data_IF_944238890277
#
_entry.id   IF_944238890277
#
_cell.length_a   1.000
_cell.length_b   1.000
_cell.length_c   1.000
_cell.angle_alpha   90.00
_cell.angle_beta   90.00
_cell.angle_gamma   90.00
#
_symmetry.space_group_name_H-M   'P 1'
#
loop_
_entity.id
_entity.type
_entity.pdbx_description
1 polymer ?
#
# COMPACT_ATOMS: atom_id res chain seq x y z
N UNK A 1 9.69 -25.32 25.16
CA UNK A 1 10.62 -24.14 24.73
C UNK A 1 11.21 -23.70 22.98
N UNK A 2 11.07 -24.49 22.43
CA UNK A 2 11.75 -23.97 21.31
C UNK A 2 10.55 -23.39 19.96
N UNK A 3 9.24 -23.68 20.29
CA UNK A 3 8.02 -22.76 19.55
C UNK A 3 8.06 -21.28 19.39
N UNK A 4 8.12 -21.03 20.90
CA UNK A 4 7.63 -19.80 21.61
C UNK A 4 9.34 -18.98 20.65
N UNK A 5 10.29 -19.47 20.73
CA UNK A 5 11.60 -18.59 20.13
C UNK A 5 11.20 -18.86 18.44
N UNK A 6 10.71 -20.11 17.88
CA UNK A 6 10.47 -19.50 16.68
C UNK A 6 9.50 -18.95 16.03
N UNK A 7 8.83 -18.69 16.90
CA UNK A 7 7.59 -17.53 16.69
C UNK A 7 8.01 -15.68 16.89
N UNK A 8 9.33 -15.74 17.75
CA UNK A 8 9.59 -14.55 17.96
C UNK A 8 10.86 -14.05 17.04
N UNK A 9 11.52 -15.18 16.29
CA UNK A 9 12.04 -15.23 15.29
C UNK A 9 11.43 -14.65 13.75
N UNK A 10 10.30 -15.49 13.94
CA UNK A 10 9.71 -15.25 12.65
C UNK A 10 9.14 -13.36 12.96
N UNK A 11 8.57 -13.18 13.78
CA UNK A 11 8.23 -11.17 14.13
C UNK A 11 9.55 -10.21 13.93
N UNK A 12 10.63 -11.36 14.29
CA UNK A 12 12.08 -10.27 13.95
C UNK A 12 12.70 -10.28 12.59
N UNK A 13 12.50 -11.31 11.92
CA UNK A 13 12.46 -11.74 10.56
C UNK A 13 11.90 -10.62 9.58
N UNK A 14 10.46 -10.19 10.30
CA UNK A 14 9.43 -9.62 9.19
C UNK A 14 9.69 -8.08 9.90
N UNK A 15 10.28 -8.00 10.57
CA UNK A 15 10.34 -6.49 11.30
C UNK A 15 12.01 -6.09 10.62
N UNK A 16 12.87 -6.69 10.61
CA UNK A 16 14.10 -6.39 10.29
C UNK A 16 14.11 -6.16 8.37
N UNK A 17 13.49 -6.52 7.76
CA UNK A 17 13.91 -6.98 6.31
C UNK A 17 15.10 -7.04 6.01
N UNK A 18 16.03 -7.40 6.64
CA UNK A 18 17.51 -8.12 6.96
C UNK A 18 17.31 -9.77 6.49
N UNK A 19 18.64 -10.17 5.70
CA UNK A 19 18.58 -11.84 5.50
C UNK A 19 19.33 -12.47 6.97
N UNK A 20 18.37 -12.26 8.20
CA UNK A 20 18.64 -12.73 9.36
C UNK A 20 19.27 -14.38 9.48
N UNK A 21 18.70 -14.37 8.15
CA UNK A 21 18.76 -16.40 8.54
C UNK A 21 20.17 -16.82 7.47
N UNK A 22 21.04 -15.43 6.77
CA UNK A 22 22.13 -16.01 6.59
C UNK A 22 23.89 -16.18 7.27
N UNK A 23 23.73 -15.15 8.30
CA UNK A 23 24.90 -15.05 8.89
C UNK A 23 24.65 -15.73 10.43
N UNK A 24 23.81 -16.62 10.82
CA UNK A 24 23.68 -17.67 11.57
C UNK A 24 23.68 -17.11 13.31
N UNK A 25 24.15 -15.73 13.72
CA UNK A 25 24.43 -14.92 14.92
C UNK A 25 23.47 -14.05 15.27
N UNK A 26 22.60 -14.89 16.36
CA UNK A 26 21.61 -14.02 17.10
C UNK A 26 21.96 -12.78 17.98
N UNK A 27 23.15 -12.59 17.98
CA UNK A 27 23.52 -11.02 18.57
C UNK A 27 24.41 -10.15 18.24
N UNK A 28 24.46 -10.35 16.79
CA UNK A 28 25.55 -9.09 16.22
C UNK A 28 25.18 -7.67 16.47
N UNK A 29 26.01 -6.87 17.35
CA UNK A 29 25.91 -5.51 17.62
C UNK A 29 25.31 -4.57 16.38
N UNK A 30 25.92 -5.15 15.07
CA UNK A 30 25.38 -4.85 13.61
C UNK A 30 24.19 -4.62 14.00
N UNK A 31 23.55 -5.71 13.88
CA UNK A 31 21.92 -5.86 13.69
C UNK A 31 21.14 -5.28 14.43
N UNK A 32 21.54 -4.50 15.86
CA UNK A 32 20.91 -4.14 16.86
C UNK A 32 21.08 -2.52 16.14
N UNK A 33 22.48 -2.25 15.51
CA UNK A 33 22.58 -0.98 15.10
C UNK A 33 21.58 -0.66 14.24
N UNK A 34 21.64 -1.81 12.93
CA UNK A 34 20.46 -1.78 11.88
C UNK A 34 19.18 -1.39 12.37
N UNK A 35 18.63 -2.29 12.86
CA UNK A 35 17.61 -1.97 13.79
C UNK A 35 17.03 -0.57 14.50
N UNK A 36 18.04 -0.22 14.60
CA UNK A 36 18.25 0.85 15.65
C UNK A 36 17.72 2.17 14.36
N UNK A 37 18.91 2.03 13.82
CA UNK A 37 18.90 3.16 12.72
C UNK A 37 17.46 3.32 11.87
N UNK A 38 16.95 1.81 11.52
CA UNK A 38 15.70 1.81 10.81
C UNK A 38 14.70 2.34 11.55
N UNK A 39 14.54 1.99 13.13
CA UNK A 39 13.81 2.41 13.54
C UNK A 39 13.61 4.04 13.72
N UNK A 40 15.14 4.59 14.14
CA UNK A 40 15.19 6.22 14.14
C UNK A 40 14.71 6.91 12.45
N UNK A 41 14.62 6.47 11.46
CA UNK A 41 14.65 6.34 10.14
C UNK A 41 13.17 6.55 10.29
N UNK A 42 12.39 6.10 10.82
CA UNK A 42 11.05 5.92 10.60
C UNK A 42 9.78 6.42 11.53
N UNK A 43 10.67 7.42 12.41
CA UNK A 43 10.27 8.19 13.49
C UNK A 43 9.97 9.24 13.03
N UNK A 44 8.58 9.67 12.83
CA UNK A 44 8.48 11.37 12.20
C UNK A 44 8.77 11.92 13.60
N UNK A 45 9.55 12.64 13.60
CA UNK A 45 10.52 13.34 15.01
C UNK A 45 9.48 14.82 15.14
N UNK A 46 8.95 15.13 13.90
CA UNK A 46 8.21 16.34 13.15
C UNK A 46 7.87 16.64 11.98
N UNK A 47 7.06 17.27 11.77
CA UNK A 47 6.52 17.83 10.47
C UNK A 47 5.95 19.71 10.23
N UNK A 48 6.18 19.83 9.25
CA UNK A 48 6.17 21.45 8.70
C UNK A 48 4.40 21.78 8.15
N UNK A 49 3.75 22.00 8.60
CA UNK A 49 2.73 22.28 8.17
C UNK A 49 2.10 24.10 7.81
N UNK A 50 2.34 24.40 6.72
CA UNK A 50 2.41 25.68 6.27
C UNK A 50 3.35 26.28 7.04
N UNK A 51 3.41 27.53 8.00
CA UNK A 51 4.50 28.10 8.51
C UNK A 51 4.73 27.55 10.19
N UNK A 52 4.29 26.58 10.57
CA UNK A 52 4.37 26.09 11.94
C UNK A 52 5.20 25.43 11.67
N UNK A 53 5.51 24.48 12.85
CA UNK A 53 6.39 23.16 13.25
C UNK A 53 5.63 22.50 14.43
N UNK A 54 5.43 21.35 14.03
CA UNK A 54 4.82 20.43 14.85
C UNK A 54 5.37 19.43 15.21
N UNK A 55 5.94 19.09 16.49
CA UNK A 55 6.74 17.97 17.24
C UNK A 55 5.77 16.92 17.92
N UNK A 56 4.51 17.62 18.65
CA UNK A 56 3.25 16.37 19.77
C UNK A 56 3.23 15.69 18.48
N UNK A 57 3.62 14.17 19.32
CA UNK A 57 2.85 13.06 18.50
C UNK A 57 1.14 13.08 18.39
N UNK A 58 0.90 13.67 19.51
CA UNK A 58 -0.78 13.22 18.97
C UNK A 58 -1.07 14.37 18.07
N UNK A 59 -0.46 15.54 18.29
CA UNK A 59 -1.37 16.28 16.71
C UNK A 59 -0.86 15.98 15.35
N UNK A 60 0.50 15.59 15.56
CA UNK A 60 1.47 14.84 14.33
C UNK A 60 0.32 14.03 13.86
N UNK A 61 0.15 12.90 14.30
CA UNK A 61 -1.48 12.00 14.19
C UNK A 61 -2.79 12.00 13.71
N UNK A 62 -2.79 13.32 14.21
CA UNK A 62 -4.30 14.20 13.99
C UNK A 62 -4.73 15.01 12.58
N UNK A 63 -3.10 15.67 12.29
CA UNK A 63 -2.68 16.05 11.08
C UNK A 63 -2.41 15.62 9.89
N UNK A 64 -1.84 14.59 9.99
CA UNK A 64 -1.79 13.31 8.72
C UNK A 64 -2.56 12.54 8.70
N UNK A 65 -3.78 12.13 9.77
CA UNK A 65 -5.12 11.61 9.47
C UNK A 65 -5.67 12.82 8.51
N UNK A 66 -6.36 14.00 8.90
CA UNK A 66 -6.94 14.82 8.26
C UNK A 66 -6.53 15.14 7.02
N UNK A 67 -5.10 15.27 6.76
CA UNK A 67 -4.31 15.42 5.93
C UNK A 67 -4.63 14.43 4.74
N UNK A 68 -4.80 13.11 4.99
CA UNK A 68 -5.09 11.72 3.72
C UNK A 68 -6.62 11.81 3.99
N UNK A 69 -7.23 11.85 5.07
CA UNK A 69 -8.69 11.58 5.16
C UNK A 69 -9.37 12.51 4.13
N UNK A 70 -8.81 13.97 3.84
CA UNK A 70 -9.54 15.33 2.74
C UNK A 70 -9.06 14.61 1.63
N UNK A 71 -7.73 14.39 1.57
CA UNK A 71 -7.12 14.03 0.10
C UNK A 71 -7.87 12.98 -0.42
N UNK A 72 -8.19 12.05 0.09
CA UNK A 72 -9.06 10.46 -0.48
C UNK A 72 -10.69 10.81 0.14
N UNK A 73 -10.70 11.78 0.47
CA UNK A 73 -12.37 12.34 0.79
C UNK A 73 -13.01 12.77 -0.68
N UNK A 74 -12.10 13.18 -1.58
CA UNK A 74 -12.79 13.56 -3.39
C UNK A 74 -13.06 12.23 -3.36
N UNK A 75 -14.71 12.19 -4.04
CA UNK A 75 -15.44 11.08 -4.51
C UNK A 75 -14.24 11.40 -6.13
N UNK A 76 -13.50 10.27 -5.94
CA UNK A 76 -12.33 9.83 -7.25
C UNK A 76 -12.71 10.92 -8.10
N UNK A 77 -11.61 11.79 -8.52
CA UNK A 77 -12.50 12.69 -9.73
C UNK A 77 -12.18 11.48 -10.63
N UNK A 78 -13.31 10.77 -11.41
CA UNK A 78 -13.66 10.14 -12.96
C UNK A 78 -12.56 11.22 -13.40
N UNK A 79 -11.43 10.70 -14.11
CA UNK A 79 -10.49 11.62 -14.46
C UNK A 79 -11.64 12.13 -15.50
N UNK A 80 -11.55 13.22 -15.90
CA UNK A 80 -12.86 13.87 -16.67
C UNK A 80 -12.14 13.39 -17.53
N UNK A 81 -11.79 12.49 -18.64
CA UNK A 81 -11.24 12.42 -19.68
C UNK A 81 -12.73 12.82 -20.12
N UNK A 82 -13.23 14.10 -19.95
CA UNK A 82 -13.83 15.01 -21.38
C UNK A 82 -12.11 15.76 -21.56
N UNK A 83 -11.79 14.94 -22.31
CA UNK A 83 -11.08 14.85 -23.61
C UNK A 83 -12.21 14.84 -24.34
N UNK A 84 -12.29 16.28 -24.96
CA UNK A 84 -13.46 16.23 -26.10
C UNK A 84 -12.97 15.39 -27.42
N UNK A 85 -12.98 14.18 -27.33
CA UNK A 85 -12.72 13.10 -28.12
C UNK A 85 -14.02 12.82 -28.11
N UNK A 86 -14.44 12.43 -29.43
CA UNK A 86 -15.92 11.90 -30.18
C UNK A 86 -15.42 10.52 -29.88
N UNK A 87 -15.61 9.87 -28.81
CA UNK A 87 -15.25 8.20 -29.10
C UNK A 87 -16.52 7.91 -29.68
N UNK A 88 -15.94 6.67 -30.37
CA UNK A 88 -16.99 6.00 -31.35
C UNK A 88 -17.56 5.08 -30.00
N UNK A 89 -19.00 5.41 -29.59
CA UNK A 89 -20.04 4.73 -28.86
C UNK A 89 -20.81 3.61 -30.05
N UNK A 90 -20.67 2.42 -28.77
CA UNK A 90 -21.42 1.58 -29.52
C UNK A 90 -23.13 1.44 -29.13
N UNK A 91 -23.74 1.32 -29.83
CA UNK A 91 -24.92 1.27 -29.79
C UNK A 91 -25.61 0.26 -28.85
N UNK A 92 -27.05 1.02 -27.85
CA UNK A 92 -27.24 0.14 -27.05
C UNK A 92 -27.71 -1.83 -27.15
N UNK A 93 -27.70 -1.66 -28.93
CA UNK A 93 -27.66 -3.28 -28.88
C UNK A 93 -26.63 -3.85 -29.03
N UNK A 94 -25.80 -2.91 -29.89
CA UNK A 94 -24.14 -3.82 -29.14
C UNK A 94 -23.42 -4.03 -28.06
N UNK A 95 -23.91 -3.11 -27.02
CA UNK A 95 -23.24 -2.85 -25.94
C UNK A 95 -23.89 -4.17 -24.87
N UNK A 96 -25.58 -4.63 -25.21
CA UNK A 96 -26.04 -5.79 -24.59
C UNK A 96 -25.55 -7.09 -25.03
N UNK A 97 -24.89 -6.95 -26.38
CA UNK A 97 -24.80 -8.35 -27.25
C UNK A 97 -23.24 -8.75 -25.84
N UNK A 98 -22.53 -7.60 -26.04
CA UNK A 98 -21.53 -8.07 -25.20
C UNK A 98 -21.63 -8.39 -23.98
N UNK A 99 -22.51 -7.85 -22.88
CA UNK A 99 -22.94 -8.24 -21.61
C UNK A 99 -23.75 -9.70 -21.56
N UNK A 100 -23.99 -10.41 -22.73
CA UNK A 100 -24.88 -11.82 -23.05
C UNK A 100 -23.51 -12.64 -22.87
N UNK A 101 -23.90 -14.05 -21.41
CA UNK A 101 -23.47 -15.07 -21.66
C UNK A 101 -22.90 -15.56 -22.79
N UNK A 102 -21.79 -16.22 -22.79
CA UNK A 102 -20.93 -17.32 -23.90
C UNK A 102 -22.53 -18.29 -24.17
N UNK A 103 -22.43 -18.74 -25.57
CA UNK A 103 -22.87 -20.39 -25.86
C UNK A 103 -22.17 -21.03 -25.84
N UNK A 104 -22.37 -22.39 -26.04
CA UNK A 104 -21.65 -23.55 -25.42
C UNK A 104 -20.83 -23.85 -27.03
N UNK A 105 -21.62 -23.56 -27.70
CA UNK A 105 -21.35 -23.68 -29.17
C UNK A 105 -20.56 -22.56 -29.47
N UNK A 106 -20.52 -21.46 -29.15
CA UNK A 106 -19.18 -20.48 -29.48
C UNK A 106 -18.03 -20.68 -28.60
N UNK A 107 -17.93 -21.54 -27.27
CA UNK A 107 -17.16 -21.88 -26.96
C UNK A 107 -16.19 -23.35 -27.23
N UNK A 108 -17.21 -24.20 -27.96
CA UNK A 108 -16.58 -25.80 -28.73
C UNK A 108 -15.94 -24.94 -30.79
N UNK A 109 -16.37 -23.59 -30.78
CA UNK A 109 -15.62 -23.38 -32.09
C UNK A 109 -14.21 -22.69 -31.49
N UNK A 110 -14.24 -22.29 -30.53
CA UNK A 110 -12.91 -21.28 -29.78
C UNK A 110 -11.93 -22.50 -29.33
N UNK A 111 -12.31 -23.57 -29.65
CA UNK A 111 -11.27 -24.42 -29.21
C UNK A 111 -10.82 -25.85 -29.50
#
# INVERSE_FOLDING_TARGET
MGEVVKFKESIWRQKSRLTWLKEGDSNTTSFHRAVKFKVKRKIIFGMRIGNSWFSEPKELKEKVFNFFRNHFSYPSRRCGLDLALKFKRLKDTEALSLKKSFSMEEIKEAV
#
